data_IF_276309326855
#
_entry.id   IF_276309326855
#
_cell.length_a   1.000
_cell.length_b   1.000
_cell.length_c   1.000
_cell.angle_alpha   90.00
_cell.angle_beta   90.00
_cell.angle_gamma   90.00
#
_symmetry.space_group_name_H-M   'P 1'
#
loop_
_entity.id
_entity.type
_entity.pdbx_description
1 polymer ?
#
# COMPACT_ATOMS: atom_id res chain seq x y z
N UNK A 1 1.98 -20.52 -0.68
CA UNK A 1 3.05 -19.64 -1.38
C UNK A 1 3.23 -18.45 -0.19
N UNK A 2 3.55 -18.43 0.61
CA UNK A 2 3.60 -17.30 2.05
C UNK A 2 3.38 -16.36 1.80
N UNK A 3 3.02 -14.82 2.01
CA UNK A 3 4.18 -13.32 2.16
C UNK A 3 4.50 -12.74 1.56
N UNK A 4 4.89 -13.25 0.45
CA UNK A 4 5.87 -12.18 -0.03
C UNK A 4 5.33 -11.30 -0.96
N UNK A 5 5.53 -10.38 -0.67
CA UNK A 5 5.29 -9.03 -1.42
C UNK A 5 5.92 -8.46 -2.38
N UNK A 6 7.42 -8.96 -2.89
CA UNK A 6 7.74 -8.35 -4.12
C UNK A 6 7.35 -9.12 -5.21
N UNK A 7 7.18 -8.08 -6.18
CA UNK A 7 6.05 -7.86 -7.48
C UNK A 7 5.07 -7.18 -8.24
N UNK A 8 4.24 -7.33 -8.74
CA UNK A 8 3.92 -6.51 -9.53
C UNK A 8 2.16 -6.65 -8.82
N UNK A 9 1.29 -5.55 -8.16
CA UNK A 9 -0.01 -5.65 -8.11
C UNK A 9 -0.60 -4.31 -8.45
N UNK A 10 -2.00 -4.87 -8.70
CA UNK A 10 -3.09 -4.37 -9.63
C UNK A 10 -4.54 -4.35 -8.41
N UNK A 11 -5.56 -3.09 -8.60
CA UNK A 11 -6.67 -3.12 -7.52
C UNK A 11 -7.70 -1.87 -7.59
N UNK A 12 -7.58 -1.27 -6.50
CA UNK A 12 -8.14 -0.25 -6.02
C UNK A 12 -7.88 0.71 -4.73
N UNK A 13 -7.87 1.63 -4.48
CA UNK A 13 -7.85 2.37 -3.17
C UNK A 13 -9.29 2.79 -3.19
N UNK A 14 -9.56 2.94 -1.61
CA UNK A 14 -10.64 3.57 -1.12
C UNK A 14 -10.78 4.61 0.27
N UNK A 15 -10.99 5.76 -0.10
CA UNK A 15 -11.08 7.14 1.28
C UNK A 15 -12.38 6.24 1.96
N UNK A 16 -12.37 5.84 3.17
CA UNK A 16 -13.18 6.12 4.10
C UNK A 16 -13.72 6.98 4.77
N UNK A 17 -12.76 8.37 4.48
CA UNK A 17 -13.45 9.32 4.62
C UNK A 17 -14.37 10.09 4.31
N UNK A 18 -13.91 10.33 2.58
CA UNK A 18 -14.61 10.53 1.54
C UNK A 18 -15.02 10.40 0.44
N UNK A 19 -15.11 8.54 1.08
CA UNK A 19 -15.81 7.95 -0.08
C UNK A 19 -14.96 7.69 -1.63
N UNK A 20 -13.92 8.67 -1.92
CA UNK A 20 -13.24 8.70 -3.08
C UNK A 20 -12.62 7.39 -3.14
N UNK A 21 -12.64 6.89 -4.92
CA UNK A 21 -12.55 5.21 -4.81
C UNK A 21 -11.24 5.74 -6.18
N UNK A 22 -10.37 4.91 -6.32
CA UNK A 22 -9.45 4.82 -7.70
C UNK A 22 -8.79 3.85 -8.03
N UNK A 23 -8.03 3.36 -9.24
CA UNK A 23 -7.40 2.49 -9.33
C UNK A 23 -5.67 2.65 -8.65
N UNK A 24 -5.47 1.28 -8.68
CA UNK A 24 -3.93 1.22 -7.51
C UNK A 24 -3.31 0.03 -8.31
N UNK A 25 -1.58 0.48 -8.11
CA UNK A 25 -1.19 0.07 -8.79
C UNK A 25 0.31 0.18 -7.75
N UNK A 26 1.10 -1.47 -8.08
CA UNK A 26 2.29 -1.27 -7.00
C UNK A 26 3.04 -1.92 -7.76
N UNK A 27 4.83 -1.71 -7.90
CA UNK A 27 5.76 -2.40 -7.80
C UNK A 27 6.27 -2.33 -6.71
N UNK A 28 6.69 -3.75 -6.27
CA UNK A 28 7.28 -3.71 -5.10
C UNK A 28 8.45 -4.82 -4.88
N UNK A 29 9.87 -4.29 -4.41
CA UNK A 29 11.08 -5.00 -4.66
C UNK A 29 11.84 -5.05 -3.03
N UNK A 30 11.91 -6.61 -3.13
CA UNK A 30 13.11 -6.50 -1.53
C UNK A 30 14.36 -6.09 -1.65
N UNK A 31 14.43 -5.47 -0.44
CA UNK A 31 15.75 -4.45 -0.54
C UNK A 31 16.92 -5.26 0.49
N UNK A 32 15.79 -6.30 1.67
CA UNK A 32 16.72 -7.14 2.65
C UNK A 32 15.52 -8.30 2.80
N UNK A 33 15.91 -9.10 4.39
CA UNK A 33 15.14 -9.86 4.29
C UNK A 33 13.27 -9.71 5.11
N UNK A 34 13.60 -8.40 5.55
CA UNK A 34 12.29 -8.15 5.97
C UNK A 34 11.88 -6.85 5.65
N UNK A 35 12.90 -6.00 4.71
CA UNK A 35 12.46 -4.77 4.13
C UNK A 35 12.09 -4.91 2.60
N UNK A 36 11.08 -4.11 2.16
CA UNK A 36 11.02 -4.22 0.70
C UNK A 36 10.64 -2.33 0.58
N UNK A 37 10.85 -2.05 -1.01
CA UNK A 37 10.52 -0.69 -1.16
C UNK A 37 9.39 -0.99 -2.23
N UNK A 38 7.83 -0.36 -2.08
CA UNK A 38 6.90 -0.02 -2.87
C UNK A 38 7.04 0.94 -3.54
N UNK A 39 6.93 0.90 -4.76
CA UNK A 39 6.14 2.26 -5.96
C UNK A 39 4.75 2.16 -5.67
N UNK A 40 4.09 2.73 -5.11
CA UNK A 40 2.12 3.38 -5.60
C UNK A 40 1.95 4.29 -7.08
N UNK A 41 1.40 3.60 -7.81
CA UNK A 41 0.74 4.63 -8.67
C UNK A 41 -0.72 4.64 -8.48
N UNK A 42 -1.73 5.79 -8.82
CA UNK A 42 -2.90 5.92 -8.78
C UNK A 42 -3.57 6.82 -9.04
N UNK A 43 -5.24 6.84 -9.19
CA UNK A 43 -5.49 8.60 -9.29
C UNK A 43 -6.25 8.98 -8.41
N UNK A 44 -7.11 10.18 -7.85
CA UNK A 44 -7.38 10.34 -6.80
C UNK A 44 -8.72 11.63 -7.79
N UNK A 45 -9.59 11.16 -7.06
CA UNK A 45 -11.04 12.12 -7.93
C UNK A 45 -11.15 12.02 -9.11
N UNK A 46 -10.60 10.50 -9.87
CA UNK A 46 -10.56 10.20 -10.80
C UNK A 46 -9.62 10.25 -11.82
N UNK A 47 -9.26 11.80 -11.99
CA UNK A 47 -8.43 12.54 -12.63
C UNK A 47 -7.12 12.91 -12.53
N UNK A 48 -7.12 13.10 -11.00
CA UNK A 48 -5.13 13.62 -10.64
C UNK A 48 -4.24 11.80 -10.35
N UNK A 49 -3.71 11.76 -11.21
CA UNK A 49 -2.65 11.06 -11.35
C UNK A 49 -1.46 11.10 -9.74
N UNK A 50 -1.43 10.10 -8.92
CA UNK A 50 -0.46 10.22 -7.96
C UNK A 50 0.89 8.89 -8.09
N UNK A 51 1.90 8.88 -7.96
CA UNK A 51 2.43 8.80 -7.50
C UNK A 51 3.45 8.35 -6.06
N UNK A 52 3.36 7.72 -5.37
CA UNK A 52 4.46 7.85 -3.84
C UNK A 52 5.18 6.12 -3.53
N UNK A 53 6.37 6.31 -3.24
CA UNK A 53 7.41 5.46 -3.11
C UNK A 53 6.99 5.37 -1.10
N UNK A 54 6.55 4.03 -1.25
CA UNK A 54 6.71 3.80 0.55
C UNK A 54 7.93 2.69 0.73
N UNK A 55 8.54 2.63 2.49
CA UNK A 55 9.26 1.09 2.51
C UNK A 55 7.70 0.27 3.14
N UNK A 56 7.96 -0.87 3.25
CA UNK A 56 7.24 -2.04 3.23
C UNK A 56 8.37 -2.56 4.30
N UNK A 57 8.22 -2.66 5.97
CA UNK A 57 8.71 -3.47 6.95
C UNK A 57 7.92 -4.86 7.02
N UNK A 58 8.15 -6.31 7.03
CA UNK A 58 7.86 -7.24 7.50
C UNK A 58 7.74 -6.78 8.81
N UNK A 59 6.16 -7.03 9.68
CA UNK A 59 5.83 -7.04 11.27
C UNK A 59 6.61 -8.35 11.80
N UNK A 60 7.51 -8.18 13.09
CA UNK A 60 8.76 -9.14 13.68
C UNK A 60 7.62 -10.69 14.14
N UNK A 61 8.01 -11.70 13.59
CA UNK A 61 7.21 -13.15 13.95
C UNK A 61 6.01 -13.11 12.96
N UNK A 62 5.62 -12.66 11.98
CA UNK A 62 4.88 -12.56 11.00
C UNK A 62 5.44 -13.01 9.42
N UNK A 63 4.37 -13.87 8.53
CA UNK A 63 4.99 -14.01 7.47
C UNK A 63 3.92 -12.94 6.50
N UNK A 64 2.79 -12.52 6.92
CA UNK A 64 2.20 -12.01 6.19
C UNK A 64 1.85 -10.18 6.04
N UNK A 65 2.07 -9.95 7.22
CA UNK A 65 1.63 -8.57 8.14
C UNK A 65 2.99 -7.50 7.63
N UNK A 66 2.98 -6.61 6.86
CA UNK A 66 3.74 -5.40 6.71
C UNK A 66 3.24 -4.19 7.45
N UNK A 67 3.81 -2.92 7.90
CA UNK A 67 3.90 -1.40 8.38
C UNK A 67 5.10 -0.86 7.30
N UNK A 68 4.14 0.12 6.87
CA UNK A 68 4.72 1.47 6.22
C UNK A 68 4.66 2.49 6.55
N UNK A 69 5.44 3.32 6.99
CA UNK A 69 5.32 4.95 7.66
C UNK A 69 6.43 5.67 6.66
N UNK A 70 5.73 6.72 6.07
CA UNK A 70 6.16 8.09 5.01
C UNK A 70 5.49 8.83 5.12
N UNK A 71 6.32 10.02 5.28
CA UNK A 71 5.72 11.26 5.07
C UNK A 71 5.52 11.85 3.75
N UNK A 72 4.04 11.89 3.09
CA UNK A 72 3.22 12.19 1.96
C UNK A 72 3.61 13.71 1.82
N UNK A 73 3.95 14.58 0.86
CA UNK A 73 3.64 15.75 0.74
C UNK A 73 2.06 15.94 0.45
N UNK A 74 1.63 17.12 1.09
CA UNK A 74 0.39 17.50 1.51
C UNK A 74 -0.44 16.80 2.50
N UNK A 75 -0.24 15.42 2.18
CA UNK A 75 -1.12 14.57 3.74
C UNK A 75 -0.37 13.97 4.44
N UNK A 76 1.12 14.58 5.00
CA UNK A 76 1.45 14.72 6.10
C UNK A 76 2.01 12.92 6.52
N UNK A 77 1.78 12.93 7.99
CA UNK A 77 2.49 11.29 8.31
C UNK A 77 0.96 10.42 7.85
N UNK A 78 1.81 9.72 6.75
CA UNK A 78 0.62 8.51 6.50
C UNK A 78 1.74 7.56 7.02
N UNK A 79 0.37 6.51 7.36
CA UNK A 79 1.02 4.94 8.09
C UNK A 79 0.11 4.04 7.42
N UNK A 80 0.61 2.90 7.18
CA UNK A 80 -0.70 1.45 6.26
C UNK A 80 0.19 0.69 7.22
N UNK A 81 -0.85 -0.20 7.06
CA UNK A 81 -0.51 -1.59 7.56
C UNK A 81 -1.67 -2.81 6.91
N UNK A 82 -0.69 -3.64 5.95
CA UNK A 82 -1.08 -4.38 5.37
C UNK A 82 -0.92 -6.00 5.27
N UNK A 83 -1.36 -6.97 4.64
CA UNK A 83 -1.54 -8.48 5.01
C UNK A 83 -1.47 -8.46 3.64
N UNK A 84 -0.47 -9.71 3.26
CA UNK A 84 -0.31 -10.09 2.27
C UNK A 84 -0.09 -11.43 1.59
N UNK A 85 -1.27 -12.36 1.64
CA UNK A 85 -1.04 -13.80 1.50
C UNK A 85 -1.92 -14.12 0.30
N UNK A 86 -1.90 -15.17 -0.56
CA UNK A 86 -2.67 -15.81 -1.18
C UNK A 86 -2.65 -15.15 -2.76
N UNK A 87 -1.92 -14.47 -3.15
CA UNK A 87 -1.86 -13.65 -4.14
C UNK A 87 -2.77 -11.79 -4.07
N UNK A 88 -3.05 -12.18 -2.76
CA UNK A 88 -4.47 -10.86 -2.15
C UNK A 88 -3.25 -9.88 -1.31
N UNK A 89 -2.60 -8.55 -2.20
CA UNK A 89 -2.39 -7.23 -0.96
C UNK A 89 -3.83 -6.36 -0.38
N UNK A 90 -4.11 -6.67 0.78
CA UNK A 90 -4.84 -5.79 1.68
C UNK A 90 -4.70 -4.70 3.06
N UNK A 91 -4.86 -3.78 2.38
CA UNK A 91 -4.08 -2.92 3.96
C UNK A 91 -5.27 -1.76 3.87
N UNK A 92 -4.77 -1.74 5.47
CA UNK A 92 -5.87 -0.32 5.77
C UNK A 92 -4.65 0.92 5.68
N UNK A 93 -5.06 2.06 5.52
CA UNK A 93 -4.07 3.36 5.52
C UNK A 93 -4.71 4.26 6.40
N UNK A 94 -3.79 4.96 6.74
CA UNK A 94 -4.37 6.52 7.80
C UNK A 94 -3.33 7.87 7.70
N UNK A 95 -3.54 8.88 7.67
CA UNK A 95 -3.03 10.19 7.85
C UNK A 95 -3.88 11.07 8.50
N UNK A 96 -3.50 12.34 8.63
CA UNK A 96 -4.08 13.47 9.15
C UNK A 96 -5.67 13.71 8.68
N UNK A 97 -5.75 13.28 7.83
CA UNK A 97 -6.88 14.07 7.24
C UNK A 97 -7.96 12.79 6.46
N UNK A 98 -7.42 11.79 6.08
CA UNK A 98 -8.29 10.74 5.83
C UNK A 98 -7.80 9.14 6.36
N UNK A 99 -8.64 8.30 6.12
CA UNK A 99 -8.25 6.65 6.28
C UNK A 99 -8.88 5.85 5.46
N UNK A 100 -8.03 4.60 5.10
CA UNK A 100 -8.91 4.14 3.74
C UNK A 100 -8.23 3.13 3.49
N UNK A 101 -8.37 2.40 2.53
CA UNK A 101 -8.44 0.87 2.23
C UNK A 101 -7.85 0.43 0.70
N UNK A 102 -6.86 -0.19 0.47
CA UNK A 102 -6.21 -1.13 -0.41
C UNK A 102 -6.58 -2.13 -0.86
N UNK A 103 -7.41 -2.40 -2.00
CA UNK A 103 -7.40 -3.99 -2.29
C UNK A 103 -6.66 -4.56 -3.65
N UNK A 104 -5.69 -4.98 -3.91
CA UNK A 104 -5.22 -5.53 -4.85
C UNK A 104 -5.03 -7.06 -4.89
N UNK A 105 -5.06 -7.40 -5.97
CA UNK A 105 -4.54 -8.81 -6.52
C UNK A 105 -2.87 -8.78 -7.25
N UNK A 106 -2.49 -9.25 -7.16
CA UNK A 106 -1.16 -9.95 -7.81
C UNK A 106 -1.31 -10.21 -9.39
N UNK A 107 -0.34 -9.56 -10.01
CA UNK A 107 -0.72 -9.30 -11.39
C UNK A 107 0.23 -10.42 -12.49
#
# INVERSE_FOLDING_TARGET
>A
MCGNPSGRWIGSWTSQTSGHTGPLRARIRQVDSDTYRALFAGRFAVVVPFVYPAKLDRVPGTFDLYRSNTRLPLMGNYGMTARISGGRFNAVYSSKSDRGVFRMNRR
#
